data_IF_029654392425
#
_entry.id   IF_029654392425
#
_cell.length_a   1.000
_cell.length_b   1.000
_cell.length_c   1.000
_cell.angle_alpha   90.00
_cell.angle_beta   90.00
_cell.angle_gamma   90.00
#
_symmetry.space_group_name_H-M   'P 1'
#
loop_
_entity.id
_entity.type
_entity.pdbx_description
1 polymer ?
#
# COMPACT_ATOMS: atom_id res chain seq x y z
N UNK A 1 -44.93 5.04 28.51
CA UNK A 1 -43.76 3.79 27.82
C UNK A 1 -43.12 5.20 26.53
N UNK A 2 -43.85 6.10 26.02
CA UNK A 2 -43.40 6.56 24.71
C UNK A 2 -42.25 7.86 25.29
N UNK A 3 -42.50 8.65 26.55
CA UNK A 3 -41.67 9.41 27.12
C UNK A 3 -40.39 9.12 27.50
N UNK A 4 -40.40 7.47 28.25
CA UNK A 4 -38.81 6.89 28.30
C UNK A 4 -38.44 6.46 26.93
N UNK A 5 -39.19 5.81 25.81
CA UNK A 5 -38.73 5.62 24.49
C UNK A 5 -37.53 6.88 23.81
N UNK A 6 -38.45 8.13 24.20
CA UNK A 6 -37.95 9.58 23.61
C UNK A 6 -36.61 9.70 24.40
N UNK A 7 -36.44 9.85 25.85
CA UNK A 7 -34.84 9.64 26.86
C UNK A 7 -34.03 9.40 26.07
N UNK A 8 -34.35 7.82 26.04
CA UNK A 8 -33.33 6.52 25.02
C UNK A 8 -32.99 7.16 23.68
N UNK A 9 -33.89 7.60 22.82
CA UNK A 9 -33.53 8.15 21.45
C UNK A 9 -32.69 9.38 21.10
N UNK A 10 -32.92 10.35 22.18
CA UNK A 10 -31.71 11.15 22.81
C UNK A 10 -30.48 11.63 23.54
N UNK A 11 -30.08 10.02 23.67
CA UNK A 11 -28.86 9.89 24.31
C UNK A 11 -27.72 9.71 23.60
N UNK A 12 -27.77 10.22 22.43
CA UNK A 12 -26.30 10.43 21.92
C UNK A 12 -25.35 10.82 22.40
N UNK A 13 -24.86 9.45 23.25
CA UNK A 13 -22.99 9.96 23.14
C UNK A 13 -22.21 10.74 23.30
N UNK A 14 -22.15 11.73 24.01
CA UNK A 14 -20.79 12.86 23.32
C UNK A 14 -20.36 12.90 23.90
N UNK A 15 -19.03 11.90 23.07
CA UNK A 15 -17.75 11.87 23.30
C UNK A 15 -17.30 13.31 23.68
N UNK A 16 -16.53 13.17 24.82
CA UNK A 16 -15.91 14.23 25.21
C UNK A 16 -14.46 14.07 24.47
N UNK A 17 -14.25 14.81 23.78
CA UNK A 17 -12.82 15.12 22.63
C UNK A 17 -11.95 16.46 23.82
N UNK A 18 -10.77 16.07 24.44
CA UNK A 18 -9.53 16.92 24.41
C UNK A 18 -8.66 17.32 23.55
N UNK A 19 -8.08 18.13 23.94
CA UNK A 19 -7.19 18.58 22.78
C UNK A 19 -6.08 18.13 23.53
N UNK A 20 -4.78 17.91 22.18
CA UNK A 20 -3.30 17.50 23.12
C UNK A 20 -3.00 18.43 24.03
N UNK A 21 -3.32 20.17 23.95
CA UNK A 21 -3.02 20.98 24.57
C UNK A 21 -3.29 20.57 26.52
N UNK A 22 -4.39 20.01 26.17
CA UNK A 22 -5.08 19.96 27.66
C UNK A 22 -4.94 18.77 28.41
N UNK A 23 -4.54 17.46 27.29
CA UNK A 23 -3.58 16.03 27.50
C UNK A 23 -2.78 16.42 28.35
N UNK A 24 -1.92 17.36 28.04
CA UNK A 24 -0.36 17.76 28.06
C UNK A 24 -0.19 17.96 29.30
N UNK A 25 -0.84 19.58 29.20
CA UNK A 25 -1.22 20.42 30.87
C UNK A 25 -2.00 19.82 31.96
N UNK A 26 -2.67 18.36 31.77
CA UNK A 26 -3.14 17.44 32.84
C UNK A 26 -1.67 16.45 33.22
N UNK A 27 -1.62 16.07 32.30
CA UNK A 27 0.07 15.41 32.85
C UNK A 27 0.92 16.33 34.07
N UNK A 28 0.83 17.48 33.00
CA UNK A 28 2.05 18.69 34.17
C UNK A 28 2.01 18.64 35.18
N UNK A 29 0.09 19.30 35.09
CA UNK A 29 -0.15 19.53 36.68
C UNK A 29 -0.34 17.83 37.72
N UNK A 30 -0.35 16.94 37.10
CA UNK A 30 -0.37 15.92 37.62
C UNK A 30 0.92 15.22 38.09
N UNK A 31 1.45 15.31 37.45
CA UNK A 31 3.00 14.33 37.64
C UNK A 31 4.44 15.74 37.96
N UNK A 32 4.18 16.64 37.67
CA UNK A 32 5.06 17.85 37.92
C UNK A 32 4.76 18.91 39.17
N UNK A 33 3.40 19.06 38.81
CA UNK A 33 3.06 20.32 40.10
C UNK A 33 2.26 19.47 41.23
N UNK A 34 2.06 17.97 41.22
CA UNK A 34 2.73 17.07 41.70
C UNK A 34 0.61 17.75 42.46
N UNK A 35 -0.36 17.81 41.75
CA UNK A 35 -1.80 18.13 41.90
C UNK A 35 -2.81 17.00 42.15
N UNK A 36 -3.41 16.91 43.07
CA UNK A 36 -4.48 15.76 42.59
C UNK A 36 -5.33 15.92 41.49
N UNK A 37 -5.82 14.22 40.99
CA UNK A 37 -6.15 14.57 39.75
C UNK A 37 -7.41 15.12 39.31
N UNK A 38 -8.14 15.31 40.10
CA UNK A 38 -9.08 16.43 39.80
C UNK A 38 -9.04 17.80 39.46
N UNK A 39 -8.13 18.12 40.45
CA UNK A 39 -7.26 19.54 40.49
C UNK A 39 -6.66 19.99 39.00
N UNK A 40 -5.89 18.71 38.36
CA UNK A 40 -4.75 18.67 37.32
C UNK A 40 -6.21 18.79 36.37
N UNK A 41 -7.05 17.80 36.36
CA UNK A 41 -8.52 18.10 34.90
C UNK A 41 -8.64 19.24 35.11
N UNK A 42 -9.05 19.92 35.94
CA UNK A 42 -9.98 21.42 36.06
C UNK A 42 -8.91 22.37 35.74
N UNK A 43 -7.51 22.82 36.00
CA UNK A 43 -7.22 23.16 35.50
C UNK A 43 -6.63 23.06 34.01
N UNK A 44 -6.25 22.03 33.45
CA UNK A 44 -6.10 21.44 32.45
C UNK A 44 -7.16 22.25 31.31
N UNK A 45 -8.31 22.98 31.84
CA UNK A 45 -9.38 23.20 30.34
C UNK A 45 -10.24 22.51 30.56
N UNK A 46 -10.48 21.97 31.82
CA UNK A 46 -11.87 21.30 32.24
C UNK A 46 -12.45 19.75 32.14
N UNK A 47 -10.98 19.57 32.14
CA UNK A 47 -11.14 17.66 31.99
C UNK A 47 -12.02 16.94 32.85
N UNK A 48 -12.91 16.02 32.21
CA UNK A 48 -13.59 15.38 33.72
C UNK A 48 -13.31 14.91 34.48
N UNK A 49 -12.91 14.96 35.82
CA UNK A 49 -12.48 13.95 36.80
C UNK A 49 -12.32 12.54 36.72
N UNK A 50 -13.39 11.86 35.88
CA UNK A 50 -13.32 10.07 36.12
C UNK A 50 -12.18 10.57 34.53
N UNK A 51 -12.18 11.18 33.54
CA UNK A 51 -11.05 11.36 32.43
C UNK A 51 -9.37 10.67 33.23
N UNK A 52 -9.27 12.10 33.75
CA UNK A 52 -7.76 12.32 34.30
C UNK A 52 -7.96 11.24 35.37
N UNK A 53 -8.85 10.76 36.06
CA UNK A 53 -8.28 9.53 37.18
C UNK A 53 -8.13 8.53 36.57
N UNK A 54 -8.87 8.01 35.15
CA UNK A 54 -8.40 7.31 34.08
C UNK A 54 -6.79 7.01 33.97
N UNK A 55 -6.79 8.64 32.86
CA UNK A 55 -5.42 8.59 32.39
C UNK A 55 -4.31 8.43 33.88
N UNK A 56 -4.34 9.12 35.09
CA UNK A 56 -3.43 8.64 36.31
C UNK A 56 -3.25 6.83 36.49
N UNK A 57 -4.70 6.57 36.38
CA UNK A 57 -4.26 5.20 36.99
C UNK A 57 -3.61 4.26 35.72
N UNK A 58 -3.98 4.42 34.31
CA UNK A 58 -3.24 4.28 33.42
C UNK A 58 -1.56 4.27 33.17
N UNK A 59 -1.34 5.74 33.42
CA UNK A 59 0.11 5.48 33.89
C UNK A 59 0.88 5.39 34.71
N UNK A 60 0.04 4.76 36.05
CA UNK A 60 0.66 3.71 36.85
C UNK A 60 0.93 2.09 36.52
N UNK A 61 -0.46 1.67 35.98
CA UNK A 61 -0.12 0.59 35.33
C UNK A 61 1.02 0.42 34.13
N UNK A 62 1.20 1.30 32.73
CA UNK A 62 1.92 1.30 31.53
C UNK A 62 2.57 2.84 31.84
N UNK A 63 3.71 2.67 32.10
CA UNK A 63 4.96 3.59 32.26
C UNK A 63 5.85 4.39 31.27
N UNK A 64 4.85 3.65 29.69
CA UNK A 64 5.41 3.80 28.22
C UNK A 64 3.62 4.47 27.71
N UNK A 65 3.18 4.63 28.38
CA UNK A 65 1.60 4.80 28.20
C UNK A 65 1.37 6.14 27.19
N UNK A 66 1.19 6.10 26.17
CA UNK A 66 1.02 7.63 25.15
C UNK A 66 -0.52 8.27 25.23
N UNK A 67 -0.48 9.18 26.13
CA UNK A 67 -1.50 9.93 26.32
C UNK A 67 -2.28 10.64 24.72
N UNK A 68 -0.97 10.71 23.78
CA UNK A 68 -1.59 11.28 22.43
C UNK A 68 -2.14 10.71 21.72
N UNK A 69 -1.68 9.40 21.71
CA UNK A 69 -2.14 8.00 20.99
C UNK A 69 -3.12 7.91 21.21
N UNK A 70 -4.23 8.07 19.41
CA UNK A 70 -4.99 7.26 19.47
C UNK A 70 -5.41 5.29 19.43
N UNK A 71 -5.64 5.12 20.80
CA UNK A 71 -6.13 4.03 21.28
C UNK A 71 -6.22 2.42 20.30
N UNK A 72 -7.60 3.41 19.64
CA UNK A 72 -8.59 2.52 18.89
C UNK A 72 -7.94 1.99 17.83
N UNK A 73 -6.66 2.60 17.47
CA UNK A 73 -6.13 1.26 16.30
C UNK A 73 -5.43 0.29 16.80
N UNK A 74 -4.96 -0.21 17.73
CA UNK A 74 -3.62 -0.93 18.60
C UNK A 74 -4.55 -2.19 19.19
N UNK A 75 -6.14 -2.01 19.81
CA UNK A 75 -6.38 -3.36 20.62
C UNK A 75 -7.53 -3.80 19.12
N UNK A 76 -7.87 -3.72 18.68
CA UNK A 76 -9.34 -4.26 18.02
C UNK A 76 -8.90 -4.78 16.12
N UNK A 77 -8.42 -4.48 15.85
CA UNK A 77 -7.82 -4.63 14.59
C UNK A 77 -8.20 -6.06 14.06
N UNK A 78 -8.66 -6.19 13.45
CA UNK A 78 -8.76 -8.02 13.01
C UNK A 78 -7.47 -8.73 12.20
N UNK A 79 -6.78 -9.76 12.61
CA UNK A 79 -5.47 -9.80 11.71
C UNK A 79 -5.56 -9.56 10.65
N UNK A 80 -4.54 -9.12 9.41
CA UNK A 80 -5.19 -9.01 7.98
C UNK A 80 -4.81 -9.88 7.55
N UNK A 81 -6.03 -10.10 6.03
CA UNK A 81 -6.47 -11.43 5.95
C UNK A 81 -4.98 -12.13 4.90
N UNK A 82 -4.05 -11.21 4.53
CA UNK A 82 -3.06 -11.05 3.72
C UNK A 82 -1.70 -10.99 4.97
N UNK A 83 -0.76 -12.06 4.82
CA UNK A 83 0.45 -12.07 4.91
C UNK A 83 1.70 -12.16 4.25
N UNK A 84 2.74 -12.57 4.99
CA UNK A 84 4.16 -12.69 4.47
C UNK A 84 4.02 -13.53 3.44
N UNK A 85 3.48 -15.07 3.82
CA UNK A 85 3.86 -15.93 2.83
C UNK A 85 2.55 -15.80 1.52
N UNK A 86 1.61 -14.85 1.93
CA UNK A 86 1.05 -14.87 0.43
C UNK A 86 1.62 -13.62 -0.39
N UNK A 87 2.58 -12.74 0.48
CA UNK A 87 3.44 -11.99 -0.78
C UNK A 87 4.35 -12.56 -1.41
N UNK A 88 4.82 -13.49 -0.91
CA UNK A 88 5.99 -14.43 -1.56
C UNK A 88 5.42 -14.95 -2.75
N UNK A 89 4.34 -15.64 -2.71
CA UNK A 89 3.39 -16.14 -3.58
C UNK A 89 3.29 -15.01 -5.00
N UNK A 90 2.94 -14.00 -4.30
CA UNK A 90 2.49 -13.14 -5.23
C UNK A 90 3.97 -12.54 -6.20
N UNK A 91 4.63 -12.15 -5.52
CA UNK A 91 6.01 -11.79 -6.01
C UNK A 91 6.17 -12.81 -7.20
N UNK A 92 6.85 -14.04 -6.60
CA UNK A 92 6.92 -15.14 -8.09
C UNK A 92 5.82 -15.04 -8.75
N UNK A 93 4.74 -15.33 -8.90
CA UNK A 93 3.90 -15.46 -9.26
C UNK A 93 3.86 -14.38 -10.79
N UNK A 94 4.23 -13.07 -9.80
CA UNK A 94 4.87 -11.51 -11.28
C UNK A 94 5.53 -11.69 -12.03
N UNK A 95 6.72 -12.28 -11.56
CA UNK A 95 8.04 -12.05 -11.87
C UNK A 95 8.15 -13.16 -12.72
N UNK A 96 7.38 -14.11 -12.58
CA UNK A 96 7.16 -15.31 -13.70
C UNK A 96 6.13 -15.35 -15.13
N UNK A 97 5.25 -14.12 -14.55
CA UNK A 97 4.25 -13.99 -15.45
C UNK A 97 3.89 -12.28 -14.92
N UNK A 98 4.64 -11.56 -15.89
CA UNK A 98 4.67 -10.26 -15.38
C UNK A 98 3.20 -9.20 -16.28
N UNK A 99 2.50 -9.96 -17.33
CA UNK A 99 1.66 -9.91 -17.95
C UNK A 99 0.06 -10.61 -17.53
N UNK A 100 0.63 -11.39 -16.22
CA UNK A 100 -0.64 -11.63 -15.68
C UNK A 100 -1.62 -11.01 -14.87
N UNK A 101 -3.39 -11.07 -15.40
CA UNK A 101 -4.64 -10.24 -15.02
C UNK A 101 -4.30 -10.54 -13.43
N UNK A 102 -4.95 -9.41 -12.79
CA UNK A 102 -5.04 -9.57 -11.13
C UNK A 102 -5.96 -10.68 -10.99
N UNK A 103 -6.65 -10.88 -11.92
CA UNK A 103 -8.16 -12.18 -11.67
C UNK A 103 -7.61 -13.36 -11.55
N UNK A 104 -6.33 -13.55 -12.33
CA UNK A 104 -5.26 -14.79 -12.79
C UNK A 104 -4.54 -15.00 -11.36
N UNK A 105 -4.13 -13.75 -10.89
CA UNK A 105 -3.46 -13.40 -9.31
C UNK A 105 -4.20 -13.88 -8.20
N UNK A 106 -5.50 -13.64 -7.98
CA UNK A 106 -6.79 -13.83 -6.70
C UNK A 106 -6.73 -15.23 -7.16
N UNK A 107 -6.96 -16.08 -8.48
CA UNK A 107 -7.11 -17.37 -8.49
C UNK A 107 -6.02 -18.60 -8.23
N UNK A 108 -4.97 -17.99 -8.42
CA UNK A 108 -3.60 -18.46 -8.02
C UNK A 108 -3.39 -18.18 -6.91
N UNK A 109 -3.84 -17.04 -5.80
CA UNK A 109 -4.12 -17.58 -4.62
C UNK A 109 -4.84 -18.17 -3.48
N UNK A 110 -5.90 -18.41 -4.23
CA UNK A 110 -7.02 -19.02 -3.49
C UNK A 110 -7.11 -20.35 -3.97
N UNK A 111 -6.12 -20.82 -4.68
CA UNK A 111 -5.70 -22.48 -5.10
C UNK A 111 -4.89 -22.35 -4.37
N UNK A 112 -3.57 -21.69 -3.77
CA UNK A 112 -2.54 -21.90 -3.22
C UNK A 112 -2.77 -21.65 -1.70
N UNK A 113 -4.18 -21.13 -1.36
CA UNK A 113 -4.47 -20.88 -0.23
C UNK A 113 -6.15 -20.94 0.04
N UNK A 114 -6.57 -22.33 0.44
CA UNK A 114 -7.70 -23.32 -0.20
C UNK A 114 -9.19 -22.54 0.94
N UNK A 115 -8.41 -21.75 2.34
CA UNK A 115 -9.25 -21.29 3.01
C UNK A 115 -9.68 -19.75 2.41
N UNK A 116 -8.59 -18.99 1.58
CA UNK A 116 -8.50 -17.32 1.13
C UNK A 116 -9.51 -17.22 0.58
N UNK A 117 -10.55 -16.09 1.13
CA UNK A 117 -11.51 -15.73 0.34
C UNK A 117 -11.70 -14.59 -0.14
N UNK A 118 -10.37 -14.24 -1.53
CA UNK A 118 -10.24 -12.60 -1.46
C UNK A 118 -11.05 -11.47 -2.34
N UNK A 119 -11.11 -10.37 -2.24
CA UNK A 119 -11.66 -9.82 -3.32
C UNK A 119 -10.66 -9.01 -4.33
N UNK A 120 -10.49 -8.80 -5.20
CA UNK A 120 -10.00 -8.56 -6.27
C UNK A 120 -9.22 -7.04 -6.10
N UNK A 121 -10.06 -6.31 -5.61
CA UNK A 121 -9.14 -5.08 -5.12
C UNK A 121 -8.31 -4.84 -3.96
N UNK A 122 -8.62 -5.99 -3.03
CA UNK A 122 -7.75 -6.47 -1.83
C UNK A 122 -6.21 -6.53 -2.56
N UNK A 123 -6.70 -7.40 -3.58
CA UNK A 123 -4.79 -7.67 -3.81
C UNK A 123 -4.42 -6.82 -4.93
N UNK A 124 -5.40 -5.82 -5.24
CA UNK A 124 -4.73 -4.76 -5.82
C UNK A 124 -3.91 -3.45 -5.30
N UNK A 125 -4.48 -3.23 -3.89
CA UNK A 125 -4.09 -2.65 -2.44
C UNK A 125 -2.94 -3.04 -2.47
N UNK A 126 -2.42 -4.45 -1.80
CA UNK A 126 -2.16 -5.29 -1.53
C UNK A 126 -0.52 -5.26 -2.14
N UNK A 127 -0.79 -5.18 -3.45
CA UNK A 127 0.46 -5.15 -4.39
C UNK A 127 0.98 -3.93 -4.57
N UNK A 128 0.07 -3.03 -3.63
CA UNK A 128 0.77 -1.00 -4.31
C UNK A 128 1.50 -0.91 -3.04
N UNK A 129 0.59 -1.16 -1.69
CA UNK A 129 1.33 -1.29 -0.13
C UNK A 129 2.21 -1.76 -0.04
N UNK A 130 1.85 -2.79 -0.22
CA UNK A 130 2.51 -3.93 0.95
C UNK A 130 3.85 -4.61 -0.07
N UNK A 131 3.63 -4.53 -1.62
CA UNK A 131 4.54 -5.37 -2.21
C UNK A 131 5.22 -4.40 -3.57
N UNK A 132 5.36 -2.79 -3.38
CA UNK A 132 5.93 -2.36 -3.99
C UNK A 132 5.34 -2.15 -5.25
N UNK A 133 4.50 -3.13 -6.25
CA UNK A 133 4.25 -3.20 -7.38
C UNK A 133 3.86 -1.84 -7.89
N UNK A 134 4.44 -1.83 -9.31
CA UNK A 134 3.38 -0.81 -9.95
C UNK A 134 3.21 -1.64 -11.46
N UNK A 135 1.89 -1.17 -12.20
CA UNK A 135 1.17 -1.47 -13.31
C UNK A 135 1.64 -1.04 -14.63
N UNK A 136 2.48 -1.44 -15.15
CA UNK A 136 3.48 -0.57 -16.79
C UNK A 136 3.05 -1.09 -17.67
N UNK A 137 3.63 0.01 -18.96
CA UNK A 137 3.50 -0.48 -20.41
C UNK A 137 5.29 -1.41 -19.83
N UNK A 138 4.64 -2.58 -20.80
CA UNK A 138 5.89 -3.35 -21.04
C UNK A 138 6.43 -3.07 -22.47
N UNK A 139 7.89 -3.26 -22.85
CA UNK A 139 8.85 -3.31 -24.22
C UNK A 139 9.33 -4.86 -24.35
N UNK A 140 8.49 -5.41 -24.84
CA UNK A 140 9.29 -6.87 -25.00
C UNK A 140 9.82 -6.32 -26.18
N UNK A 141 10.91 -7.10 -26.06
CA UNK A 141 12.48 -7.42 -27.32
C UNK A 141 12.76 -8.81 -27.17
N UNK A 142 12.82 -8.99 -28.58
CA UNK A 142 13.10 -10.41 -29.05
C UNK A 142 14.61 -11.03 -28.32
N UNK A 143 14.24 -11.99 -27.53
CA UNK A 143 15.66 -12.52 -26.76
C UNK A 143 17.05 -12.79 -28.29
N UNK A 144 16.39 -13.16 -29.30
CA UNK A 144 17.63 -13.03 -30.48
C UNK A 144 18.13 -11.38 -30.08
N UNK A 145 17.74 -10.59 -30.30
CA UNK A 145 18.36 -9.21 -30.68
C UNK A 145 19.31 -9.17 -29.35
N UNK A 146 19.36 -9.50 -27.77
CA UNK A 146 20.51 -9.92 -26.89
C UNK A 146 21.63 -10.64 -27.55
N UNK A 147 21.79 -11.44 -28.38
CA UNK A 147 22.27 -12.24 -28.72
C UNK A 147 23.63 -11.88 -29.52
N UNK A 148 25.17 -11.74 -28.52
CA UNK A 148 26.46 -11.32 -29.04
C UNK A 148 26.58 -11.72 -30.39
N UNK A 149 26.28 -12.48 -31.15
CA UNK A 149 26.68 -12.76 -32.42
C UNK A 149 25.99 -11.74 -33.49
N UNK A 150 24.46 -11.77 -32.87
CA UNK A 150 23.47 -10.89 -33.59
C UNK A 150 23.95 -9.41 -33.68
N UNK A 151 24.50 -9.32 -32.32
CA UNK A 151 24.41 -7.58 -32.05
C UNK A 151 25.70 -7.16 -32.83
N UNK A 152 27.32 -8.35 -33.03
CA UNK A 152 28.03 -7.86 -33.62
C UNK A 152 27.81 -7.95 -35.52
N UNK A 153 26.81 -8.76 -35.67
CA UNK A 153 26.37 -8.54 -37.09
C UNK A 153 25.52 -7.17 -37.69
N UNK A 154 24.82 -6.90 -36.67
CA UNK A 154 24.25 -5.41 -36.44
C UNK A 154 25.08 -4.65 -36.85
N UNK A 155 26.16 -4.48 -35.73
CA UNK A 155 26.89 -3.41 -35.86
C UNK A 155 28.03 -3.39 -37.18
N UNK A 156 28.44 -4.82 -37.80
CA UNK A 156 29.19 -4.64 -39.06
C UNK A 156 28.66 -4.09 -40.21
N UNK A 157 26.98 -4.35 -40.14
CA UNK A 157 26.41 -4.30 -41.15
C UNK A 157 26.39 -2.35 -41.34
N UNK A 158 25.48 -2.00 -40.12
CA UNK A 158 25.43 -0.25 -39.91
C UNK A 158 27.27 0.29 -40.34
N UNK A 159 27.88 -0.14 -39.71
CA UNK A 159 29.16 0.51 -39.97
C UNK A 159 29.29 0.48 -42.00
N UNK A 160 28.71 -0.82 -42.07
CA UNK A 160 29.51 -0.83 -43.82
C UNK A 160 28.55 -0.06 -44.71
N UNK A 161 26.89 0.26 -43.87
CA UNK A 161 26.35 0.98 -44.79
C UNK A 161 26.36 2.77 -44.66
N UNK A 162 27.06 2.56 -43.48
CA UNK A 162 27.13 4.10 -43.24
C UNK A 162 28.82 4.53 -43.89
N UNK A 163 29.33 4.02 -44.24
CA UNK A 163 30.74 4.26 -44.70
C UNK A 163 30.18 4.33 -46.78
N UNK A 164 29.10 4.60 -47.26
CA UNK A 164 28.86 4.38 -48.56
C UNK A 164 27.72 5.81 -48.07
N UNK A 165 27.79 6.19 -49.63
CA UNK A 165 27.06 7.96 -49.79
C UNK A 165 25.70 7.43 -49.99
N UNK A 166 24.55 6.69 -49.12
CA UNK A 166 23.33 6.02 -49.30
C UNK A 166 22.84 7.52 -48.90
N UNK A 167 21.39 7.66 -49.65
CA UNK A 167 20.45 8.72 -48.55
C UNK A 167 19.34 8.00 -48.54
N UNK A 168 19.34 7.78 -47.71
CA UNK A 168 18.08 6.66 -46.82
C UNK A 168 16.70 7.48 -47.36
N UNK A 169 16.60 8.96 -47.13
CA UNK A 169 15.51 9.29 -47.80
C UNK A 169 15.15 9.23 -49.22
N UNK A 170 15.98 9.06 -50.36
CA UNK A 170 15.74 9.66 -51.83
C UNK A 170 16.01 8.19 -52.14
N UNK A 171 16.71 7.22 -52.19
CA UNK A 171 16.83 6.20 -52.37
C UNK A 171 16.24 4.76 -52.45
N UNK A 172 16.09 4.84 -51.30
CA UNK A 172 15.21 3.52 -50.59
C UNK A 172 13.69 3.43 -50.04
N UNK A 173 13.33 2.20 -50.50
CA UNK A 173 11.88 1.87 -50.70
C UNK A 173 12.02 0.89 -49.29
N UNK A 174 11.67 1.22 -47.99
CA UNK A 174 11.44 0.32 -47.16
C UNK A 174 10.02 -1.06 -46.93
N UNK A 175 10.50 -2.00 -46.92
CA UNK A 175 9.07 -2.71 -47.10
C UNK A 175 9.67 -3.85 -45.98
N UNK A 176 8.43 -4.05 -44.97
CA UNK A 176 8.34 -4.71 -44.22
C UNK A 176 6.60 -4.80 -43.77
N UNK A 177 7.62 -6.65 -43.03
CA UNK A 177 5.43 -7.35 -42.67
C UNK A 177 5.26 -6.82 -41.28
N UNK A 178 4.25 -5.71 -41.26
CA UNK A 178 3.41 -5.82 -39.98
C UNK A 178 3.36 -7.15 -39.26
N UNK A 179 4.59 -7.62 -38.13
CA UNK A 179 3.24 -8.73 -37.21
C UNK A 179 2.52 -8.00 -36.21
N UNK A 180 1.15 -8.49 -36.02
CA UNK A 180 0.79 -8.59 -35.23
C UNK A 180 0.24 -9.72 -34.35
N UNK A 181 0.33 -9.17 -33.26
CA UNK A 181 -0.08 -9.88 -31.73
C UNK A 181 -1.09 -10.51 -31.68
N UNK A 182 -1.07 -12.01 -31.96
CA UNK A 182 -1.53 -12.88 -32.40
C UNK A 182 -3.06 -12.50 -31.18
N UNK A 183 -2.43 -12.93 -30.07
CA UNK A 183 -3.36 -12.90 -28.63
C UNK A 183 -3.89 -11.29 -27.95
N UNK A 184 -3.24 -10.21 -28.98
CA UNK A 184 -4.05 -8.55 -28.63
C UNK A 184 -4.05 -8.06 -27.14
N UNK A 185 -2.96 -9.25 -27.04
CA UNK A 185 -2.95 -8.40 -24.70
C UNK A 185 -2.42 -7.22 -25.25
N UNK A 186 -3.01 -6.21 -24.03
CA UNK A 186 -2.47 -5.16 -23.72
C UNK A 186 -0.52 -5.39 -23.41
N UNK A 187 0.12 -4.25 -23.98
CA UNK A 187 1.90 -4.51 -23.40
C UNK A 187 1.70 -3.63 -22.33
N UNK A 188 0.92 -4.57 -20.94
CA UNK A 188 1.03 -3.65 -19.60
C UNK A 188 1.17 -5.18 -18.97
N UNK A 189 2.10 -4.40 -17.77
CA UNK A 189 2.28 -6.03 -16.65
C UNK A 189 2.53 -5.36 -15.41
N UNK A 190 2.81 -5.99 -14.02
CA UNK A 190 3.26 -5.58 -13.22
C UNK A 190 4.71 -6.43 -13.39
N UNK A 191 5.32 -4.83 -12.17
CA UNK A 191 6.51 -4.98 -11.42
C UNK A 191 6.89 -4.16 -10.49
N UNK A 192 8.32 -4.22 -9.88
CA UNK A 192 8.06 -3.84 -8.91
C UNK A 192 8.43 -2.44 -9.16
N UNK A 193 8.18 -1.37 -8.34
CA UNK A 193 8.31 -0.10 -8.83
C UNK A 193 10.00 0.56 -8.97
N UNK A 194 10.31 1.27 -10.37
CA UNK A 194 11.90 1.22 -10.58
C UNK A 194 12.12 0.72 -11.40
N UNK A 195 11.73 -0.75 -11.81
CA UNK A 195 11.91 -1.35 -12.26
C UNK A 195 11.34 -1.13 -13.90
N UNK A 196 12.43 -1.77 -14.58
CA UNK A 196 12.24 -2.27 -16.41
C UNK A 196 11.50 -3.28 -16.42
N UNK A 197 10.70 -3.36 -17.43
CA UNK A 197 9.41 -4.65 -17.74
C UNK A 197 9.65 -4.55 -19.45
#
# INVERSE_FOLDING_TARGET
MEKVLERVKLQGNNYNKYSNEQKLLSVYFNRVKLFNTAKSGRLAGGIAERTAQKWAKRFKEDKNWNILGKQTNLINRPKPQIGQEHKDHLVNFFDDNPQARLIDAVDSLTLHFAELSIKKNTVHKFLKTECNFSFKKVSLQPVARNDATKIANRLTWVTQWTATDTNYLKNCVFVGESAFYINMRPLSGWSEKGSQL
#
